data_IF_433086654994
#
_entry.id   IF_433086654994
#
_cell.length_a   1.000
_cell.length_b   1.000
_cell.length_c   1.000
_cell.angle_alpha   90.00
_cell.angle_beta   90.00
_cell.angle_gamma   90.00
#
_symmetry.space_group_name_H-M   'P 1'
#
loop_
_entity.id
_entity.type
_entity.pdbx_description
1 polymer ?
#
# COMPACT_ATOMS: atom_id res chain seq x y z
N UNK A 1 26.72 -31.67 -6.37
CA UNK A 1 25.70 -30.77 -7.07
C UNK A 1 25.06 -29.96 -5.37
N UNK A 2 24.70 -30.62 -4.32
CA UNK A 2 24.47 -30.38 -3.10
C UNK A 2 25.20 -28.82 -2.94
N UNK A 3 26.00 -28.51 -2.80
CA UNK A 3 26.59 -27.17 -2.33
C UNK A 3 25.82 -25.90 -3.58
N UNK A 4 25.47 -26.13 -4.57
CA UNK A 4 25.25 -25.19 -5.39
C UNK A 4 23.74 -24.74 -5.04
N UNK A 5 23.07 -26.05 -4.81
CA UNK A 5 21.86 -26.03 -4.22
C UNK A 5 21.75 -25.04 -2.33
N UNK A 6 22.66 -25.37 -1.60
CA UNK A 6 22.11 -25.00 -0.51
C UNK A 6 22.98 -23.54 -0.50
N UNK A 7 24.11 -22.89 -1.85
CA UNK A 7 23.88 -21.52 -1.96
C UNK A 7 22.86 -20.57 -2.51
N UNK A 8 22.02 -21.36 -3.42
CA UNK A 8 20.78 -20.58 -3.96
C UNK A 8 19.81 -20.58 -2.57
N UNK A 9 19.61 -21.66 -1.66
CA UNK A 9 18.70 -21.53 -0.93
C UNK A 9 18.97 -20.34 0.17
N UNK A 10 19.95 -20.34 0.34
CA UNK A 10 20.54 -18.91 1.37
C UNK A 10 20.35 -17.79 1.14
N UNK A 11 20.61 -17.43 -0.59
CA UNK A 11 20.38 -16.47 -0.92
C UNK A 11 18.81 -15.97 -1.40
N UNK A 12 17.99 -17.08 -1.53
CA UNK A 12 16.90 -17.20 -1.53
C UNK A 12 16.20 -16.84 -0.28
N UNK A 13 16.67 -17.00 0.97
CA UNK A 13 16.21 -16.48 2.37
C UNK A 13 16.89 -15.10 2.75
N UNK A 14 18.07 -15.06 2.24
CA UNK A 14 18.81 -13.48 2.09
C UNK A 14 17.55 -12.80 1.91
N UNK A 15 17.21 -12.88 0.08
CA UNK A 15 16.58 -11.82 -0.34
C UNK A 15 14.92 -11.67 0.72
N UNK A 16 14.97 -12.72 0.98
CA UNK A 16 13.23 -12.94 1.59
C UNK A 16 13.62 -11.77 3.49
N UNK A 17 14.72 -12.01 3.88
CA UNK A 17 14.97 -11.05 5.21
C UNK A 17 14.60 -9.64 4.66
N UNK A 18 15.25 -9.22 3.54
CA UNK A 18 16.01 -7.77 3.10
C UNK A 18 14.35 -7.79 2.58
N UNK A 19 13.37 -8.34 1.40
CA UNK A 19 12.02 -7.92 1.88
C UNK A 19 11.32 -7.45 2.74
N UNK A 20 11.08 -8.33 3.84
CA UNK A 20 10.55 -7.79 5.09
C UNK A 20 10.95 -6.90 5.72
N UNK A 21 12.07 -6.25 6.20
CA UNK A 21 12.93 -5.49 5.96
C UNK A 21 12.48 -4.22 5.59
N UNK A 22 12.55 -4.36 4.29
CA UNK A 22 12.16 -3.27 3.37
C UNK A 22 10.44 -2.44 3.79
N UNK A 23 9.63 -3.83 4.01
CA UNK A 23 8.48 -3.50 3.34
C UNK A 23 8.24 -2.93 5.18
N UNK A 24 8.71 -3.57 6.82
CA UNK A 24 8.52 -2.97 7.62
C UNK A 24 9.12 -1.39 7.68
N UNK A 25 10.26 -1.08 7.16
CA UNK A 25 10.92 0.13 7.41
C UNK A 25 9.80 0.95 6.74
N UNK A 26 9.37 1.12 5.16
CA UNK A 26 7.96 1.52 4.51
C UNK A 26 6.54 1.65 5.19
N UNK A 27 6.44 0.60 6.39
CA UNK A 27 5.38 0.78 7.45
C UNK A 27 5.76 1.59 8.53
N UNK A 28 6.54 1.73 8.75
CA UNK A 28 7.38 2.43 10.06
C UNK A 28 7.22 3.75 9.27
N UNK A 29 7.34 4.26 8.05
CA UNK A 29 7.25 5.35 7.70
C UNK A 29 6.02 6.51 7.35
N UNK A 30 4.84 4.96 6.71
CA UNK A 30 3.33 5.47 6.76
C UNK A 30 2.82 5.90 8.09
N UNK A 31 3.38 5.30 9.07
CA UNK A 31 2.72 5.61 10.41
C UNK A 31 3.60 7.20 11.21
N UNK A 32 4.47 7.05 10.85
CA UNK A 32 5.59 8.48 10.72
C UNK A 32 4.78 9.65 10.32
N UNK A 33 4.33 9.71 9.35
CA UNK A 33 3.88 10.76 8.20
C UNK A 33 2.00 11.17 9.13
N UNK A 34 1.77 10.28 9.13
CA UNK A 34 0.57 9.97 9.72
C UNK A 34 0.29 10.88 11.31
N UNK A 35 1.31 10.31 12.16
CA UNK A 35 1.10 11.29 13.03
C UNK A 35 1.86 12.75 13.23
N UNK A 36 2.61 13.01 12.49
CA UNK A 36 3.00 14.32 11.79
C UNK A 36 2.08 15.66 10.93
N UNK A 37 1.21 14.84 9.81
CA UNK A 37 0.55 15.52 9.34
C UNK A 37 -0.28 16.27 9.48
N UNK A 38 -0.67 17.02 9.03
CA UNK A 38 -2.40 18.24 9.38
C UNK A 38 -2.83 17.70 8.23
N UNK A 39 -4.14 17.76 8.31
CA UNK A 39 -5.62 17.43 8.05
C UNK A 39 -5.88 19.13 6.90
N UNK A 40 -6.15 18.91 5.89
CA UNK A 40 -5.99 19.91 5.20
C UNK A 40 -7.67 19.65 4.19
N UNK A 41 -8.31 18.71 4.40
CA UNK A 41 -9.94 18.43 3.60
C UNK A 41 -9.45 18.03 1.85
N UNK A 42 -8.25 18.11 1.75
CA UNK A 42 -8.39 18.14 0.40
C UNK A 42 -8.51 17.11 -0.35
N UNK A 43 -9.83 16.53 -1.04
CA UNK A 43 -9.48 15.06 -1.51
C UNK A 43 -8.91 14.38 -2.49
N UNK A 44 -8.11 13.33 -2.02
CA UNK A 44 -7.33 12.76 -2.97
C UNK A 44 -7.76 11.05 -3.36
N UNK A 45 -6.84 10.56 -4.58
CA UNK A 45 -7.62 9.77 -5.31
C UNK A 45 -5.97 8.56 -4.40
N UNK A 46 -6.62 7.55 -3.69
CA UNK A 46 -5.02 6.73 -3.82
C UNK A 46 -5.13 5.34 -4.68
N UNK A 47 -4.29 4.81 -4.64
CA UNK A 47 -4.18 3.76 -5.43
C UNK A 47 -3.33 2.42 -5.30
N UNK A 48 -3.56 1.76 -4.81
CA UNK A 48 -2.86 0.32 -4.13
C UNK A 48 -1.73 -0.55 -5.72
N UNK A 49 -0.78 -1.02 -5.07
CA UNK A 49 -0.29 -2.08 -6.18
C UNK A 49 -1.19 -2.86 -6.66
N UNK A 50 -2.44 -2.87 -6.50
CA UNK A 50 -3.06 -4.18 -7.14
C UNK A 50 -4.29 -3.38 -7.57
N UNK A 51 -3.96 -1.98 -7.96
CA UNK A 51 -5.29 -1.44 -8.39
C UNK A 51 -6.41 -1.19 -8.09
N UNK A 52 -6.32 -1.56 -6.69
CA UNK A 52 -7.95 -0.94 -5.69
C UNK A 52 -7.40 0.31 -5.98
N UNK A 53 -8.67 1.13 -5.62
CA UNK A 53 -8.94 2.37 -5.69
C UNK A 53 -9.97 2.87 -5.26
N UNK A 54 -9.53 3.98 -4.16
CA UNK A 54 -10.01 4.27 -2.92
C UNK A 54 -9.81 6.38 -3.06
N UNK A 55 -11.27 7.02 -2.68
CA UNK A 55 -10.86 8.35 -2.05
C UNK A 55 -11.08 8.43 -0.95
N UNK A 56 -9.97 9.28 -0.44
CA UNK A 56 -9.38 9.65 0.87
C UNK A 56 -9.86 11.25 0.95
N UNK A 57 -10.07 11.53 2.33
CA UNK A 57 -10.41 12.81 2.47
C UNK A 57 -9.31 13.99 2.69
N UNK A 58 -8.15 13.62 2.92
CA UNK A 58 -7.08 14.08 2.70
C UNK A 58 -5.82 13.30 2.18
N UNK A 59 -4.79 13.53 2.12
CA UNK A 59 -3.50 13.05 2.33
C UNK A 59 -3.29 12.27 3.66
N UNK A 60 -3.54 12.68 4.69
CA UNK A 60 -3.18 12.02 5.87
C UNK A 60 -3.68 11.03 6.08
N UNK A 61 -4.95 10.72 5.64
CA UNK A 61 -5.88 9.97 5.99
C UNK A 61 -5.54 8.97 5.15
N UNK A 62 -4.75 8.53 3.77
CA UNK A 62 -4.25 7.80 3.16
C UNK A 62 -3.53 7.29 4.01
N UNK A 63 -2.16 7.88 4.34
CA UNK A 63 -0.98 7.62 5.43
C UNK A 63 -1.63 6.66 6.82
N UNK A 64 -2.55 7.28 7.60
CA UNK A 64 -3.22 6.45 8.35
C UNK A 64 -4.22 5.32 7.89
N UNK A 65 -4.55 5.36 6.59
CA UNK A 65 -5.13 3.54 6.53
C UNK A 65 -4.07 3.03 6.36
N UNK A 66 -2.77 3.14 5.61
CA UNK A 66 -1.67 2.43 5.13
C UNK A 66 -0.85 1.78 6.05
N UNK A 67 -0.75 2.99 7.42
CA UNK A 67 -0.34 2.14 8.32
C UNK A 67 -1.34 1.06 9.38
N UNK A 68 -2.48 1.19 9.20
CA UNK A 68 -3.45 0.49 10.34
C UNK A 68 -4.06 -0.23 9.61
N UNK A 69 -3.95 -0.45 8.26
CA UNK A 69 -4.25 -1.85 7.43
C UNK A 69 -3.10 -2.21 6.78
N UNK A 70 -2.06 -1.83 7.09
CA UNK A 70 -0.83 -2.44 6.39
C UNK A 70 -0.72 -2.28 5.10
N UNK A 71 -1.30 -1.62 4.06
CA UNK A 71 -1.89 -1.45 2.96
C UNK A 71 -0.54 0.18 1.85
N UNK A 72 -0.29 -0.13 0.72
CA UNK A 72 0.50 0.65 -0.11
C UNK A 72 -0.10 1.29 -0.83
N UNK A 73 -1.20 2.63 -0.83
CA UNK A 73 -1.76 3.37 -1.20
C UNK A 73 -0.99 4.50 -1.76
N UNK A 74 -0.50 5.02 -2.96
CA UNK A 74 -0.20 5.55 -3.55
C UNK A 74 -1.14 7.12 -3.93
N UNK A 75 -0.90 8.08 -3.78
CA UNK A 75 -1.32 9.13 -4.34
C UNK A 75 -1.65 9.47 -5.91
N UNK A 76 -2.74 9.72 -6.25
CA UNK A 76 -3.28 9.44 -7.73
C UNK A 76 -3.43 11.00 -7.92
N UNK A 77 -3.98 11.56 -9.13
CA UNK A 77 -4.93 12.90 -9.34
C UNK A 77 -6.10 12.20 -9.33
N UNK A 78 -7.19 13.45 -8.63
CA UNK A 78 -8.16 12.74 -8.11
C UNK A 78 -9.28 12.32 -9.43
N UNK A 79 -9.33 12.86 -10.29
CA UNK A 79 -10.07 12.41 -11.45
C UNK A 79 -9.74 10.69 -11.77
N UNK A 80 -8.70 10.39 -11.48
CA UNK A 80 -7.94 9.05 -11.93
C UNK A 80 -9.73 8.12 -11.03
N UNK A 81 -9.70 7.96 -9.28
CA UNK A 81 -10.75 7.62 -8.59
C UNK A 81 -12.14 7.87 -9.11
N UNK A 82 -13.02 6.88 -10.40
CA UNK A 82 -14.09 7.66 -10.53
C UNK A 82 -14.48 8.01 -9.53
N UNK A 83 -14.93 9.35 -9.13
CA UNK A 83 -16.19 10.03 -8.57
C UNK A 83 -17.09 9.84 -8.85
N UNK A 84 -17.72 8.46 -8.30
CA UNK A 84 -19.18 8.24 -8.37
C UNK A 84 -19.51 9.04 -7.08
N UNK A 85 -19.89 10.37 -6.72
CA UNK A 85 -20.35 11.15 -5.67
C UNK A 85 -22.10 10.76 -5.70
N UNK A 86 -22.07 10.17 -4.27
CA UNK A 86 -23.20 10.68 -3.94
C UNK A 86 -22.93 9.82 -1.91
N UNK A 87 -22.70 9.50 -2.07
CA UNK A 87 -22.51 8.72 -0.03
C UNK A 87 -21.37 7.75 0.36
N UNK A 88 -20.25 8.38 -0.19
CA UNK A 88 -19.01 7.62 0.32
C UNK A 88 -18.08 6.41 -0.28
N UNK A 89 -16.81 6.47 -0.57
CA UNK A 89 -15.89 5.75 -1.06
C UNK A 89 -16.44 5.25 -2.19
N UNK A 90 -15.80 5.56 -3.15
CA UNK A 90 -15.60 4.52 -4.30
C UNK A 90 -15.08 3.30 -4.02
N UNK A 91 -14.84 2.20 -3.98
CA UNK A 91 -14.11 0.90 -3.93
C UNK A 91 -14.67 0.48 -5.12
N UNK A 92 -13.32 0.42 -6.30
CA UNK A 92 -12.93 -0.30 -7.08
C UNK A 92 -12.62 -1.44 -7.00
N UNK A 93 -12.72 -2.71 -6.99
CA UNK A 93 -12.37 -3.95 -6.78
C UNK A 93 -10.44 -3.89 -7.57
N UNK A 94 -10.17 -4.47 -7.02
CA UNK A 94 -8.57 -4.57 -7.53
C UNK A 94 -8.72 -5.32 -8.82
N UNK A 95 -7.73 -4.46 -9.99
CA UNK A 95 -7.66 -4.91 -11.02
C UNK A 95 -6.68 -6.28 -11.69
N UNK A 96 -5.97 -6.81 -10.69
CA UNK A 96 -4.86 -8.30 -10.93
C UNK A 96 -5.74 -9.22 -10.04
N UNK A 97 -7.23 -9.71 -10.00
CA UNK A 97 -7.68 -10.80 -9.69
C UNK A 97 -7.91 -10.95 -8.19
N UNK A 98 -8.45 -12.28 -7.51
CA UNK A 98 -9.21 -11.97 -6.46
C UNK A 98 -8.79 -12.12 -5.25
N UNK A 99 -7.05 -12.34 -5.51
CA UNK A 99 -6.20 -12.35 -3.70
C UNK A 99 -5.33 -11.54 -4.22
N UNK A 100 -4.82 -10.70 -4.67
CA UNK A 100 -3.87 -9.77 -4.81
C UNK A 100 -3.59 -9.32 -3.76
N UNK A 101 -5.19 -8.27 -3.18
CA UNK A 101 -5.11 -7.75 -1.73
C UNK A 101 -4.64 -8.38 -0.67
N UNK A 102 -4.27 -9.79 -0.43
CA UNK A 102 -3.73 -10.71 0.41
C UNK A 102 -2.52 -10.26 0.50
N UNK A 103 -1.84 -10.22 -0.75
CA UNK A 103 -0.01 -9.85 -0.92
C UNK A 103 0.41 -8.70 -0.72
N UNK A 104 -0.41 -7.63 -1.14
CA UNK A 104 -0.70 -5.86 -1.11
C UNK A 104 -0.33 -5.57 0.19
N UNK A 105 0.67 -6.01 0.98
CA UNK A 105 0.68 -5.18 2.59
C UNK A 105 2.62 -5.03 2.73
N UNK A 106 2.25 -3.68 3.33
CA UNK A 106 3.57 -2.69 4.08
C UNK A 106 3.71 -3.57 5.25
#
# INVERSE_FOLDING_TARGET
MMNKIQYILNFILFIKRCQAHVDGAKLEEECKIADICRHDQVPICGIDSCGEMRTFIDNCDMHEFNCDSKKDFVQKPVHECWVTCKRGRSFKKSAYGPNCDLKNMV
#
